data_IF_111560146915
#
_entry.id   IF_111560146915
#
_cell.length_a   1.000
_cell.length_b   1.000
_cell.length_c   1.000
_cell.angle_alpha   90.00
_cell.angle_beta   90.00
_cell.angle_gamma   90.00
#
_symmetry.space_group_name_H-M   'P 1'
#
loop_
_entity.id
_entity.type
_entity.pdbx_description
1 polymer ?
#
# COMPACT_ATOMS: atom_id res chain seq x y z
N UNK A 1 -67.20 35.11 -66.21
CA UNK A 1 -67.34 34.96 -64.86
C UNK A 1 -66.27 33.80 -64.45
N UNK A 2 -65.42 34.20 -65.17
CA UNK A 2 -63.57 34.12 -64.70
C UNK A 2 -63.69 33.07 -63.81
N UNK A 3 -62.88 31.74 -64.02
CA UNK A 3 -60.85 32.04 -63.32
C UNK A 3 -61.01 33.00 -62.66
N UNK A 4 -61.59 32.33 -61.08
CA UNK A 4 -60.60 32.78 -60.15
C UNK A 4 -60.03 31.82 -59.04
N UNK A 5 -60.75 30.59 -59.37
CA UNK A 5 -60.77 29.30 -57.81
C UNK A 5 -59.48 28.36 -58.13
N UNK A 6 -58.74 28.31 -58.82
CA UNK A 6 -57.55 27.85 -58.65
C UNK A 6 -56.06 28.68 -58.13
N UNK A 7 -56.06 29.65 -58.50
CA UNK A 7 -54.94 30.14 -57.45
C UNK A 7 -54.51 30.34 -56.30
N UNK A 8 -55.61 30.42 -55.64
CA UNK A 8 -55.31 30.59 -53.95
C UNK A 8 -55.00 29.32 -52.85
N UNK A 9 -55.60 28.08 -53.65
CA UNK A 9 -55.30 26.67 -52.81
C UNK A 9 -53.97 26.09 -52.71
N UNK A 10 -53.48 26.57 -54.23
CA UNK A 10 -52.14 26.24 -54.08
C UNK A 10 -51.42 27.02 -53.24
N UNK A 11 -51.22 28.00 -53.42
CA UNK A 11 -50.15 28.95 -52.35
C UNK A 11 -50.31 28.88 -51.07
N UNK A 12 -51.84 28.29 -50.36
CA UNK A 12 -51.58 28.10 -49.06
C UNK A 12 -50.73 26.42 -48.32
N UNK A 13 -51.51 25.76 -49.38
CA UNK A 13 -50.82 24.22 -49.05
C UNK A 13 -49.22 24.57 -49.60
N UNK A 14 -48.52 25.22 -50.68
CA UNK A 14 -47.29 24.87 -50.37
C UNK A 14 -45.99 26.18 -49.22
N UNK A 15 -47.38 27.09 -48.67
CA UNK A 15 -46.66 27.68 -47.10
C UNK A 15 -46.83 26.79 -46.15
N UNK A 16 -47.75 25.94 -45.71
CA UNK A 16 -47.83 24.78 -45.02
C UNK A 16 -46.60 24.30 -44.69
N UNK A 17 -46.48 23.07 -46.22
CA UNK A 17 -45.41 22.32 -46.21
C UNK A 17 -43.82 22.98 -45.93
N UNK A 18 -43.72 24.78 -46.33
CA UNK A 18 -42.59 25.12 -45.87
C UNK A 18 -42.73 25.90 -44.57
N UNK A 19 -43.42 25.43 -43.40
CA UNK A 19 -43.26 26.07 -41.99
C UNK A 19 -43.55 24.59 -41.21
N UNK A 20 -43.18 23.56 -42.04
CA UNK A 20 -43.60 22.47 -41.28
C UNK A 20 -42.12 21.95 -41.47
N UNK A 21 -40.91 21.75 -42.52
CA UNK A 21 -40.04 21.69 -43.23
C UNK A 21 -38.85 22.33 -42.10
N UNK A 22 -39.38 23.53 -41.59
CA UNK A 22 -37.72 24.26 -40.37
C UNK A 22 -38.56 23.25 -39.05
N UNK A 23 -39.04 22.49 -38.97
CA UNK A 23 -38.83 21.47 -37.80
C UNK A 23 -37.32 20.29 -37.95
N UNK A 24 -37.24 20.10 -39.25
CA UNK A 24 -36.13 19.36 -39.34
C UNK A 24 -34.53 20.20 -39.29
N UNK A 25 -34.41 20.94 -38.53
CA UNK A 25 -33.21 21.34 -37.77
C UNK A 25 -32.36 20.20 -38.00
N UNK A 26 -31.15 19.74 -38.44
CA UNK A 26 -30.69 19.04 -38.31
C UNK A 26 -29.63 18.88 -36.95
N UNK A 27 -30.28 18.10 -35.71
CA UNK A 27 -29.63 17.91 -34.79
C UNK A 27 -27.91 17.30 -35.24
N UNK A 28 -27.18 18.22 -36.00
CA UNK A 28 -25.71 17.61 -36.51
C UNK A 28 -25.31 17.18 -34.13
N UNK A 29 -25.89 16.74 -33.99
CA UNK A 29 -25.05 15.68 -33.19
C UNK A 29 -23.44 16.06 -33.43
N UNK A 30 -22.89 16.73 -32.97
CA UNK A 30 -21.36 17.27 -33.29
C UNK A 30 -21.17 15.82 -32.04
N UNK A 31 -20.86 14.47 -33.34
CA UNK A 31 -20.14 13.61 -32.85
C UNK A 31 -18.87 13.86 -32.04
N UNK A 32 -18.57 13.76 -31.23
CA UNK A 32 -17.04 14.62 -30.72
C UNK A 32 -16.01 13.25 -31.25
N UNK A 33 -15.64 13.45 -32.23
CA UNK A 33 -14.48 12.22 -32.76
C UNK A 33 -13.91 11.92 -31.46
N UNK A 34 -14.20 10.35 -31.24
CA UNK A 34 -13.88 9.42 -30.11
C UNK A 34 -12.15 9.65 -29.95
N UNK A 35 -11.72 10.33 -28.79
CA UNK A 35 -9.99 10.54 -28.64
C UNK A 35 -9.03 9.37 -28.78
N UNK A 36 -7.85 9.23 -29.10
CA UNK A 36 -7.24 8.48 -29.00
C UNK A 36 -7.25 7.70 -28.00
N UNK A 37 -7.30 8.06 -26.97
CA UNK A 37 -6.90 7.54 -25.65
C UNK A 37 -8.10 6.52 -25.56
N UNK A 38 -9.83 7.01 -25.60
CA UNK A 38 -11.00 6.35 -25.80
C UNK A 38 -11.20 5.12 -26.47
N UNK A 39 -10.68 5.65 -27.47
CA UNK A 39 -10.18 4.24 -28.47
C UNK A 39 -9.39 3.45 -27.82
N UNK A 40 -8.41 3.74 -27.20
CA UNK A 40 -7.91 2.82 -26.75
C UNK A 40 -8.49 1.83 -25.40
N UNK A 41 -8.85 2.68 -24.84
CA UNK A 41 -10.10 2.02 -23.80
C UNK A 41 -11.15 1.40 -24.33
N UNK A 42 -11.22 1.68 -25.28
CA UNK A 42 -12.24 0.44 -25.65
C UNK A 42 -11.85 -0.83 -26.01
N UNK A 43 -10.60 -0.36 -27.24
CA UNK A 43 -10.23 -1.76 -27.48
C UNK A 43 -9.66 -2.83 -26.32
N UNK A 44 -9.02 -2.13 -25.19
CA UNK A 44 -8.85 -2.86 -23.97
C UNK A 44 -9.92 -3.83 -23.01
N UNK A 45 -11.15 -2.77 -23.10
CA UNK A 45 -11.81 -3.39 -22.53
C UNK A 45 -12.84 -4.87 -23.14
N UNK A 46 -12.41 -4.46 -24.56
CA UNK A 46 -12.70 -5.62 -25.70
C UNK A 46 -11.98 -6.52 -25.91
N UNK A 47 -11.05 -6.78 -24.78
CA UNK A 47 -9.81 -8.11 -24.66
C UNK A 47 -11.01 -8.75 -24.25
N UNK A 48 -10.74 -10.23 -24.51
CA UNK A 48 -10.95 -11.40 -23.76
C UNK A 48 -11.11 -11.63 -22.35
N UNK A 49 -9.74 -11.25 -21.87
CA UNK A 49 -9.40 -11.25 -20.49
C UNK A 49 -10.31 -10.49 -19.53
N UNK A 50 -10.79 -9.45 -20.13
CA UNK A 50 -11.61 -8.46 -19.55
C UNK A 50 -12.55 -8.73 -19.65
N UNK A 51 -13.13 -9.72 -20.08
CA UNK A 51 -15.01 -10.05 -20.13
C UNK A 51 -15.85 -9.88 -19.07
N UNK A 52 -15.08 -10.24 -17.69
CA UNK A 52 -15.97 -9.98 -16.49
C UNK A 52 -14.91 -9.03 -15.45
N UNK A 53 -13.81 -8.21 -16.24
CA UNK A 53 -13.28 -7.39 -15.59
C UNK A 53 -14.02 -6.32 -15.38
N UNK A 54 -13.39 -5.30 -14.41
CA UNK A 54 -13.85 -3.86 -14.33
C UNK A 54 -12.51 -3.23 -14.33
N UNK A 55 -12.16 -1.85 -15.01
CA UNK A 55 -11.27 -0.83 -15.58
C UNK A 55 -11.38 0.56 -14.85
N UNK A 56 -11.16 1.75 -14.22
CA UNK A 56 -11.21 2.56 -14.07
C UNK A 56 -10.08 3.27 -14.69
N UNK A 57 -9.97 4.26 -15.69
CA UNK A 57 -8.72 5.22 -16.25
C UNK A 57 -9.17 6.64 -16.06
N UNK A 58 -8.18 7.71 -15.21
CA UNK A 58 -8.52 8.75 -15.37
C UNK A 58 -6.97 9.57 -16.09
N UNK A 59 -7.17 10.12 -16.54
CA UNK A 59 -5.88 10.86 -17.61
C UNK A 59 -5.53 12.54 -17.36
N UNK A 60 -5.21 12.96 -16.43
CA UNK A 60 -5.04 14.49 -16.22
C UNK A 60 -3.55 15.44 -16.86
N UNK A 61 -4.06 16.40 -17.16
CA UNK A 61 -2.59 17.43 -17.50
C UNK A 61 -2.73 17.47 -16.46
N UNK A 62 -1.35 17.99 -15.53
CA UNK A 62 -1.11 18.56 -14.36
C UNK A 62 -1.29 19.86 -14.04
N UNK A 63 -0.33 20.67 -15.26
CA UNK A 63 -0.28 22.41 -15.39
C UNK A 63 -1.70 22.99 -15.27
N UNK A 64 -2.86 21.93 -16.09
CA UNK A 64 -4.21 22.47 -16.07
C UNK A 64 -4.75 22.37 -15.80
N UNK A 65 -4.87 21.04 -15.20
CA UNK A 65 -6.13 20.17 -14.60
C UNK A 65 -6.95 19.53 -15.73
N UNK A 66 -6.42 19.75 -17.12
CA UNK A 66 -7.57 19.38 -18.07
C UNK A 66 -7.48 17.55 -18.20
N UNK A 67 -8.69 17.25 -17.86
CA UNK A 67 -8.86 15.69 -17.92
C UNK A 67 -9.02 15.40 -19.17
N UNK A 68 -8.20 14.35 -19.97
CA UNK A 68 -7.83 14.30 -21.33
C UNK A 68 -8.77 13.00 -21.39
N UNK A 69 -9.28 12.21 -20.43
CA UNK A 69 -9.68 10.98 -20.40
C UNK A 69 -10.65 10.30 -18.66
N UNK A 70 -11.72 10.25 -19.07
CA UNK A 70 -12.37 9.92 -17.69
C UNK A 70 -13.04 8.49 -17.66
N UNK A 71 -12.57 7.37 -18.01
CA UNK A 71 -13.24 6.28 -18.22
C UNK A 71 -13.82 5.32 -16.77
N UNK A 72 -14.86 5.61 -16.28
CA UNK A 72 -15.04 5.54 -14.59
C UNK A 72 -14.69 5.56 -13.31
N UNK A 73 -13.86 6.76 -14.00
CA UNK A 73 -13.04 7.50 -12.75
C UNK A 73 -13.93 7.66 -11.47
N UNK A 74 -15.19 7.42 -11.25
CA UNK A 74 -15.83 7.80 -9.64
C UNK A 74 -16.47 6.46 -9.52
N UNK A 75 -15.70 5.03 -9.79
CA UNK A 75 -16.27 3.77 -9.36
C UNK A 75 -15.12 3.36 -8.36
N UNK A 76 -15.94 2.81 -6.92
CA UNK A 76 -14.87 2.62 -5.94
C UNK A 76 -14.24 1.05 -7.02
N UNK A 77 -12.64 0.93 -6.71
CA UNK A 77 -12.30 -0.58 -7.38
C UNK A 77 -10.96 -0.79 -5.85
N UNK A 78 -10.55 -1.94 -5.62
CA UNK A 78 -9.55 -2.31 -4.83
C UNK A 78 -8.48 -1.99 -4.91
N UNK A 79 -7.55 -1.16 -4.58
CA UNK A 79 -6.72 -0.13 -5.03
C UNK A 79 -5.18 -0.87 -4.88
N UNK A 80 -5.32 -1.96 -4.29
CA UNK A 80 -4.14 -3.12 -3.77
C UNK A 80 -2.85 -2.10 -3.10
N UNK A 81 -1.59 -2.03 -3.45
CA UNK A 81 -0.46 -1.97 -3.43
C UNK A 81 -0.95 -0.22 -4.00
N UNK A 82 -1.66 0.40 -4.49
CA UNK A 82 -1.50 1.51 -4.69
C UNK A 82 -2.15 2.28 -3.75
N UNK A 83 -2.72 1.65 -3.00
CA UNK A 83 -3.39 2.48 -1.13
C UNK A 83 -1.98 3.24 -0.84
N UNK A 84 -0.70 2.67 -0.80
CA UNK A 84 0.36 3.12 -0.47
C UNK A 84 0.51 4.93 -0.98
N UNK A 85 -0.12 5.01 -1.49
CA UNK A 85 0.56 6.60 -2.30
C UNK A 85 -0.21 7.76 -1.50
N UNK A 86 -1.93 6.68 -1.12
CA UNK A 86 -2.61 7.84 0.03
C UNK A 86 -1.55 8.11 1.47
N UNK A 87 -1.49 6.51 1.69
CA UNK A 87 -0.60 6.96 3.36
C UNK A 87 0.83 7.19 2.87
N UNK A 88 1.79 7.13 1.98
CA UNK A 88 2.37 8.10 2.02
C UNK A 88 2.51 9.34 2.13
N UNK A 89 1.53 10.03 1.30
CA UNK A 89 1.27 11.41 1.23
C UNK A 89 0.99 11.44 2.77
N UNK A 90 -0.14 10.87 3.53
CA UNK A 90 -0.27 11.17 4.80
C UNK A 90 0.74 11.42 5.40
N UNK A 91 1.62 10.53 5.53
CA UNK A 91 3.04 10.12 6.03
C UNK A 91 4.08 11.44 6.37
N UNK A 92 4.36 12.07 4.87
CA UNK A 92 5.20 12.72 4.44
C UNK A 92 4.42 14.34 5.02
N UNK A 93 3.02 14.61 5.24
CA UNK A 93 2.56 15.82 5.72
C UNK A 93 2.27 16.01 6.84
N UNK A 94 2.03 14.75 7.85
CA UNK A 94 2.02 14.77 8.95
C UNK A 94 3.55 14.55 9.85
N UNK A 95 4.05 13.71 9.53
CA UNK A 95 5.47 13.48 9.89
C UNK A 95 6.31 14.26 10.06
N UNK A 96 6.70 14.80 8.43
CA UNK A 96 7.68 15.98 7.42
C UNK A 96 8.69 14.54 7.24
N UNK A 97 9.55 15.16 6.13
CA UNK A 97 10.06 13.98 5.51
C UNK A 97 11.60 13.95 6.44
N UNK A 98 12.42 14.72 7.41
CA UNK A 98 13.11 14.58 8.17
C UNK A 98 12.39 13.58 9.34
N UNK A 99 11.32 12.83 9.47
CA UNK A 99 10.96 12.11 10.93
C UNK A 99 12.25 11.07 10.80
N UNK A 100 12.29 10.67 12.25
CA UNK A 100 13.34 9.72 12.33
C UNK A 100 12.65 8.48 13.11
N UNK A 101 12.16 7.32 13.45
CA UNK A 101 11.89 6.65 14.30
C UNK A 101 12.79 6.41 15.67
N UNK A 102 13.04 6.03 16.97
CA UNK A 102 13.64 6.01 17.93
C UNK A 102 13.41 4.64 18.55
N UNK A 103 14.45 4.00 18.74
CA UNK A 103 14.30 2.87 19.08
C UNK A 103 15.23 2.54 20.40
N UNK A 104 14.87 2.91 22.07
CA UNK A 104 15.66 3.39 23.12
C UNK A 104 15.51 1.97 23.99
N UNK A 105 17.07 1.85 24.73
CA UNK A 105 17.58 1.40 25.64
C UNK A 105 17.66 1.78 27.02
N UNK A 106 16.71 1.88 27.57
CA UNK A 106 16.26 2.27 28.77
C UNK A 106 16.93 1.23 29.98
N UNK A 107 16.80 1.84 30.90
CA UNK A 107 16.82 1.47 32.05
C UNK A 107 16.80 1.74 33.65
N UNK A 108 15.62 0.73 34.87
CA UNK A 108 16.03 1.22 36.17
C UNK A 108 16.89 0.67 37.12
N UNK A 109 16.27 1.49 38.44
CA UNK A 109 17.22 0.72 39.19
C UNK A 109 18.50 1.45 39.64
N UNK A 110 19.74 0.82 40.25
CA UNK A 110 20.80 1.43 40.47
C UNK A 110 22.21 0.38 39.75
N UNK A 111 22.99 0.67 39.39
CA UNK A 111 24.32 0.44 39.06
C UNK A 111 24.86 0.30 40.21
N UNK A 112 25.83 -0.87 40.74
CA UNK A 112 26.66 -0.94 41.92
C UNK A 112 27.63 -1.95 41.51
N UNK A 113 28.98 -1.38 41.01
CA UNK A 113 30.15 -2.41 40.95
C UNK A 113 29.59 -2.80 39.86
N UNK A 114 29.15 -2.12 38.63
CA UNK A 114 29.10 -2.80 37.28
C UNK A 114 28.01 -3.82 37.11
N UNK A 115 27.16 -3.94 38.40
CA UNK A 115 25.77 -4.66 38.10
C UNK A 115 24.32 -3.74 38.18
N UNK A 116 23.73 -4.02 37.59
CA UNK A 116 22.27 -3.14 37.12
C UNK A 116 21.36 -4.04 38.45
N UNK A 117 20.93 -3.50 39.46
CA UNK A 117 19.89 -3.97 40.26
C UNK A 117 18.68 -3.33 39.66
N UNK A 118 18.15 -4.31 38.75
CA UNK A 118 17.10 -3.50 37.68
C UNK A 118 16.73 -3.81 36.08
N UNK A 119 16.10 -3.61 35.53
CA UNK A 119 15.10 -3.94 34.23
C UNK A 119 16.24 -3.13 33.23
N UNK A 120 16.35 -3.45 32.21
CA UNK A 120 16.47 -3.29 30.53
C UNK A 120 15.08 -2.83 30.33
N UNK A 121 15.21 -1.92 29.43
CA UNK A 121 13.67 -1.17 28.86
C UNK A 121 14.49 -1.58 27.38
N UNK A 122 13.94 -1.97 26.56
CA UNK A 122 13.84 -1.75 25.41
C UNK A 122 12.36 -0.75 24.87
N UNK A 123 12.35 0.22 24.11
CA UNK A 123 11.02 1.32 24.43
C UNK A 123 11.09 1.54 22.87
N UNK A 124 10.00 0.92 21.87
CA UNK A 124 10.27 0.90 20.76
C UNK A 124 9.33 2.60 20.37
N UNK A 125 9.43 2.59 18.85
CA UNK A 125 8.18 3.76 18.57
C UNK A 125 7.60 3.36 16.86
N UNK A 126 7.52 2.07 16.72
CA UNK A 126 7.05 1.32 15.18
C UNK A 126 7.94 1.51 14.35
N UNK A 127 9.50 1.75 14.82
CA UNK A 127 10.21 1.75 13.78
C UNK A 127 10.17 0.11 13.03
N UNK A 128 10.22 0.60 11.17
CA UNK A 128 10.43 -0.65 10.57
C UNK A 128 11.65 -0.92 9.55
N UNK A 129 12.56 -0.45 10.76
CA UNK A 129 14.42 -0.46 10.02
C UNK A 129 14.66 -0.89 11.02
N UNK A 130 14.27 -1.14 12.05
CA UNK A 130 15.32 -1.96 13.74
C UNK A 130 15.64 -3.32 13.19
N UNK A 131 17.05 -3.59 13.27
CA UNK A 131 17.59 -4.93 12.57
C UNK A 131 17.62 -5.23 11.23
N UNK A 132 16.88 -4.42 10.65
CA UNK A 132 16.90 -4.83 8.76
C UNK A 132 17.81 -5.06 8.20
N UNK A 133 17.82 -6.01 7.40
CA UNK A 133 19.06 -5.98 6.47
C UNK A 133 19.13 -5.30 5.57
N UNK A 134 18.40 -4.45 4.81
CA UNK A 134 18.00 -3.45 3.87
C UNK A 134 19.31 -2.26 4.13
N UNK A 135 19.10 -2.10 5.45
CA UNK A 135 19.83 -0.30 5.55
C UNK A 135 21.21 -0.94 6.13
N UNK A 136 22.50 -0.59 5.88
CA UNK A 136 23.57 -1.06 6.70
C UNK A 136 23.35 -0.01 7.77
N UNK A 137 23.04 0.81 8.42
CA UNK A 137 22.52 1.56 9.30
C UNK A 137 22.05 0.98 10.28
N UNK A 138 21.04 0.45 10.30
CA UNK A 138 20.20 -0.22 10.66
C UNK A 138 20.05 -1.92 11.25
N UNK A 139 21.52 -2.29 10.49
CA UNK A 139 21.50 -3.84 10.45
C UNK A 139 21.46 -4.57 12.17
N UNK A 140 20.88 -5.70 12.37
CA UNK A 140 20.95 -6.04 13.68
C UNK A 140 21.74 -6.03 14.61
N UNK A 141 23.29 -6.37 13.73
CA UNK A 141 24.76 -6.42 14.64
C UNK A 141 25.07 -4.35 14.96
N UNK A 142 25.08 -4.09 14.03
CA UNK A 142 24.83 -2.24 14.08
C UNK A 142 23.69 -1.46 15.68
N UNK A 143 22.98 -2.04 15.58
CA UNK A 143 21.85 -1.62 16.60
C UNK A 143 22.61 -2.45 18.06
N UNK A 144 23.01 -3.90 17.68
CA UNK A 144 23.05 -4.28 18.92
C UNK A 144 24.66 -3.89 19.38
N UNK A 145 25.71 -3.98 18.62
CA UNK A 145 26.95 -3.19 19.45
C UNK A 145 26.75 -1.74 19.94
N UNK A 146 25.83 -0.94 18.87
CA UNK A 146 25.13 0.37 19.76
C UNK A 146 25.13 0.34 20.83
N UNK A 147 23.73 -0.40 21.03
CA UNK A 147 23.62 -0.71 22.63
C UNK A 147 24.65 -1.57 23.76
N UNK A 148 25.25 -2.71 23.18
CA UNK A 148 26.57 -2.95 24.08
C UNK A 148 27.78 -1.90 24.71
N UNK A 149 27.97 -1.27 23.54
CA UNK A 149 28.54 0.08 24.03
C UNK A 149 27.86 1.34 24.95
N UNK A 150 26.98 1.41 24.64
CA UNK A 150 25.82 2.23 25.36
C UNK A 150 26.06 1.37 27.30
N UNK A 151 25.86 -0.04 26.92
CA UNK A 151 25.52 -0.22 28.36
C UNK A 151 26.97 -0.38 29.13
N UNK A 152 28.60 -0.95 28.00
CA UNK A 152 29.67 -0.54 28.90
C UNK A 152 29.93 0.91 29.01
N UNK A 153 29.62 1.98 28.44
CA UNK A 153 30.19 3.56 28.87
C UNK A 153 29.07 4.04 30.49
N UNK A 154 27.58 3.15 30.30
CA UNK A 154 26.75 3.01 31.30
C UNK A 154 27.74 2.59 33.06
N UNK A 155 28.74 1.44 32.46
CA UNK A 155 29.17 0.85 33.50
C UNK A 155 28.83 -0.51 33.79
N UNK A 156 28.02 -0.50 32.86
CA UNK A 156 26.96 -1.76 33.51
C UNK A 156 27.68 -2.86 32.49
N UNK A 157 28.02 -4.16 33.56
CA UNK A 157 28.85 -5.75 33.07
C UNK A 157 27.72 -6.83 33.42
N UNK A 158 26.82 -6.38 33.99
CA UNK A 158 26.13 -7.75 34.35
C UNK A 158 24.27 -6.90 35.18
N UNK A 159 23.11 -7.82 33.96
CA UNK A 159 21.61 -7.13 34.92
C UNK A 159 21.24 -8.23 35.86
N UNK A 160 21.09 -7.83 36.43
CA UNK A 160 20.15 -8.03 37.87
C UNK A 160 18.59 -8.02 37.82
N UNK A 161 17.51 -8.59 36.82
CA UNK A 161 16.55 -7.71 36.26
C UNK A 161 16.20 -8.71 35.04
N UNK A 162 15.25 -7.68 34.91
CA UNK A 162 14.21 -8.41 33.28
C UNK A 162 14.88 -7.88 32.00
N UNK A 163 14.65 -8.21 31.06
CA UNK A 163 14.48 -6.94 29.54
C UNK A 163 13.35 -7.19 29.24
N UNK A 164 12.85 -5.80 29.21
CA UNK A 164 11.19 -6.11 28.73
C UNK A 164 11.20 -4.86 27.68
N UNK A 165 9.94 -5.15 27.02
CA UNK A 165 10.01 -5.09 26.06
C UNK A 165 8.71 -3.57 25.89
N UNK A 166 8.71 -2.28 25.97
CA UNK A 166 7.57 -1.45 25.91
C UNK A 166 7.29 -0.92 24.66
N UNK A 167 6.06 -1.51 24.44
CA UNK A 167 5.45 -0.71 22.63
C UNK A 167 4.74 0.50 22.49
N UNK A 168 4.76 1.34 23.50
CA UNK A 168 5.00 2.91 23.72
C UNK A 168 3.84 3.32 23.57
N UNK A 169 2.64 2.49 23.62
CA UNK A 169 1.17 3.23 23.22
C UNK A 169 0.30 2.54 21.70
N UNK A 170 1.54 1.44 21.44
CA UNK A 170 0.47 0.35 20.51
C UNK A 170 0.05 -0.25 20.59
N UNK A 171 -1.27 -0.26 19.58
CA UNK A 171 -2.09 -1.57 19.81
C UNK A 171 -1.35 -2.99 19.79
N UNK A 172 -1.99 -3.65 20.42
CA UNK A 172 -1.78 -5.56 20.79
C UNK A 172 -2.51 -6.34 19.45
N UNK A 173 -3.37 -5.46 19.04
CA UNK A 173 -3.47 -6.28 17.60
C UNK A 173 -3.05 -5.36 16.51
N UNK A 174 -1.89 -5.98 15.96
CA UNK A 174 -0.72 -6.00 14.94
C UNK A 174 -1.56 -6.21 13.45
N UNK A 175 -2.31 -6.43 13.44
CA UNK A 175 -3.05 -7.21 11.89
C UNK A 175 -3.90 -6.11 11.63
N UNK A 176 -4.84 -5.55 10.49
CA UNK A 176 -5.49 -5.09 10.25
C UNK A 176 -6.85 -6.01 9.95
N UNK A 177 -8.08 -5.79 10.04
CA UNK A 177 -9.25 -6.34 10.00
C UNK A 177 -8.93 -6.13 8.47
N UNK A 178 -9.48 -7.92 7.31
CA UNK A 178 -9.96 -7.83 6.74
C UNK A 178 -8.83 -8.76 5.90
N UNK A 179 -7.53 -8.67 6.30
CA UNK A 179 -6.50 -9.62 5.96
C UNK A 179 -7.03 -11.11 6.12
N UNK A 180 -6.59 -11.87 4.79
CA UNK A 180 -7.04 -13.26 5.33
C UNK A 180 -5.68 -14.08 5.68
N UNK A 181 -6.17 -15.54 6.62
CA UNK A 181 -5.32 -15.84 7.09
C UNK A 181 -4.19 -16.44 6.91
N UNK A 182 -4.30 -16.83 5.59
CA UNK A 182 -3.09 -17.45 4.78
C UNK A 182 -1.86 -16.72 4.25
N UNK A 183 -2.33 -15.20 4.34
CA UNK A 183 -1.26 -14.11 4.53
C UNK A 183 -0.31 -14.27 5.55
N UNK A 184 -1.13 -14.36 6.71
CA UNK A 184 -0.45 -14.05 7.94
C UNK A 184 1.31 -14.52 7.98
N UNK A 185 1.30 -15.80 7.43
CA UNK A 185 3.04 -16.38 7.47
C UNK A 185 3.66 -16.32 6.76
N UNK A 186 3.15 -15.29 5.62
CA UNK A 186 4.11 -14.55 4.77
C UNK A 186 4.82 -13.11 5.24
N UNK A 187 5.94 -13.06 4.40
CA UNK A 187 6.44 -11.43 4.65
C UNK A 187 5.43 -10.11 4.93
N UNK A 188 4.77 -10.28 3.59
CA UNK A 188 4.22 -9.06 3.55
C UNK A 188 2.83 -9.23 4.36
N UNK A 189 2.35 -10.04 5.33
CA UNK A 189 1.39 -10.11 6.67
C UNK A 189 2.25 -9.92 7.57
N UNK A 190 3.26 -9.91 7.54
CA UNK A 190 3.69 -9.24 9.26
C UNK A 190 2.91 -8.26 10.00
N UNK A 191 2.87 -8.57 10.88
CA UNK A 191 1.84 -7.79 11.97
C UNK A 191 2.99 -6.35 12.17
N UNK A 192 2.21 -4.97 12.40
CA UNK A 192 3.15 -3.52 12.88
C UNK A 192 3.08 -3.65 14.70
N UNK A 193 3.84 -3.43 14.83
CA UNK A 193 4.44 -3.48 16.20
C UNK A 193 5.07 -2.07 16.89
N UNK A 194 4.96 -1.90 18.08
CA UNK A 194 5.79 -0.37 18.50
C UNK A 194 7.02 -1.54 18.55
N UNK A 195 7.85 -2.57 18.90
CA UNK A 195 9.16 -2.55 18.97
C UNK A 195 8.90 -3.83 17.33
N UNK A 196 9.55 -3.57 16.16
CA UNK A 196 9.49 -4.30 15.24
C UNK A 196 11.37 -4.61 15.06
N UNK A 197 11.72 -6.09 14.69
CA UNK A 197 12.81 -6.64 14.87
C UNK A 197 13.19 -7.46 13.47
N UNK A 198 14.09 -7.10 12.56
CA UNK A 198 14.63 -7.19 11.33
C UNK A 198 13.20 -7.70 10.29
N UNK A 199 12.05 -6.46 10.70
CA UNK A 199 10.89 -6.18 9.94
C UNK A 199 9.77 -7.62 10.37
N UNK A 200 9.80 -7.83 11.48
CA UNK A 200 9.29 -9.04 11.98
C UNK A 200 8.97 -10.32 11.21
N UNK A 201 10.41 -10.32 10.23
CA UNK A 201 10.47 -11.81 9.68
C UNK A 201 11.47 -12.74 10.05
N UNK A 202 11.70 -14.15 9.60
CA UNK A 202 12.81 -15.02 10.28
C UNK A 202 13.18 -15.65 8.63
N UNK A 203 14.40 -15.96 8.99
CA UNK A 203 15.17 -16.75 7.54
C UNK A 203 14.96 -18.35 7.71
N UNK A 204 14.25 -18.93 6.66
CA UNK A 204 14.40 -20.27 7.54
C UNK A 204 15.04 -21.02 6.25
N UNK A 205 16.14 -21.50 6.31
CA UNK A 205 17.07 -21.90 5.09
C UNK A 205 17.11 -23.43 5.33
N UNK A 206 16.66 -24.51 4.30
CA UNK A 206 16.61 -25.72 4.13
C UNK A 206 17.52 -26.25 3.27
N UNK A 207 18.59 -27.03 3.76
CA UNK A 207 19.26 -28.50 2.80
C UNK A 207 18.57 -29.63 2.71
N UNK A 208 18.40 -29.60 1.39
CA UNK A 208 17.58 -30.92 0.84
C UNK A 208 18.83 -31.85 0.90
N UNK A 209 18.09 -33.25 1.73
CA UNK A 209 18.38 -34.81 1.33
C UNK A 209 19.14 -35.16 -0.73
N UNK A 210 19.74 -35.98 -0.17
CA UNK A 210 20.50 -36.75 -1.50
C UNK A 210 20.18 -36.88 -2.62
N UNK A 211 18.47 -37.59 -2.16
CA UNK A 211 17.66 -37.76 -3.18
C UNK A 211 16.00 -37.77 -2.89
N UNK A 212 15.49 -37.90 -4.17
CA UNK A 212 13.93 -37.48 -4.01
C UNK A 212 13.22 -38.89 -2.87
N UNK A 213 12.68 -38.04 -1.98
CA UNK A 213 11.77 -38.81 -0.93
C UNK A 213 12.64 -38.90 0.65
N UNK A 214 14.11 -38.26 0.74
CA UNK A 214 14.83 -38.36 1.97
C UNK A 214 14.33 -36.78 2.37
N UNK A 215 14.76 -37.17 4.22
CA UNK A 215 14.26 -35.99 4.61
C UNK A 215 15.19 -35.02 4.57
N UNK A 216 15.22 -33.70 4.85
CA UNK A 216 16.53 -32.41 5.19
C UNK A 216 17.37 -32.92 5.36
N UNK A 217 18.72 -32.62 5.44
CA UNK A 217 19.95 -32.94 5.62
C UNK A 217 20.22 -31.95 7.54
N UNK A 218 19.89 -30.57 7.23
CA UNK A 218 19.33 -29.78 7.52
C UNK A 218 18.51 -28.66 7.52
N UNK A 219 17.93 -28.03 8.62
CA UNK A 219 17.53 -26.89 8.45
C UNK A 219 18.14 -25.27 9.19
N UNK A 220 17.95 -24.12 8.97
CA UNK A 220 18.30 -22.86 9.85
C UNK A 220 17.09 -21.90 10.08
N UNK A 221 16.96 -21.19 11.31
CA UNK A 221 15.82 -20.06 11.51
C UNK A 221 16.86 -19.08 11.81
N UNK A 222 16.20 -18.03 10.97
CA UNK A 222 17.73 -16.61 11.67
C UNK A 222 16.98 -15.44 11.59
N UNK A 223 16.55 -15.14 13.02
CA UNK A 223 17.06 -15.46 13.86
C UNK A 223 16.55 -16.40 14.46
N UNK A 224 16.97 -16.97 15.45
CA UNK A 224 16.46 -18.25 15.88
C UNK A 224 15.22 -17.90 17.07
N UNK A 225 14.21 -18.62 17.09
CA UNK A 225 12.78 -18.08 17.48
C UNK A 225 13.12 -19.04 18.59
N UNK A 226 13.27 -19.68 19.93
CA UNK A 226 13.09 -20.78 20.52
C UNK A 226 12.13 -21.41 20.99
N UNK A 227 10.56 -20.80 20.87
CA UNK A 227 9.70 -21.16 20.88
C UNK A 227 8.71 -21.38 19.81
N UNK A 228 9.29 -21.23 18.64
CA UNK A 228 8.98 -21.77 17.29
C UNK A 228 9.47 -23.01 16.65
N UNK A 229 8.33 -24.19 16.91
CA UNK A 229 8.79 -25.24 15.91
C UNK A 229 9.42 -25.45 14.64
N UNK A 230 9.95 -25.56 14.27
CA UNK A 230 9.83 -26.53 13.03
C UNK A 230 9.59 -28.05 12.57
N UNK A 231 8.57 -28.40 12.29
CA UNK A 231 7.92 -29.79 11.94
C UNK A 231 8.38 -30.16 10.16
N UNK A 232 9.90 -30.94 10.08
CA UNK A 232 9.93 -31.40 8.76
C UNK A 232 9.36 -32.58 8.30
#
# INVERSE_FOLDING_TARGET
MLLANLSESKTVMMKACSRLLILFLPLFALAQKETELEQAMRRFMADEQMRYGQAGLVVKELQSSKVLIDWNGSIGLAPASTQKIFTAAAALDQLGAGFQYNTSLLYNGKVQNGVLYGDLIIQGSGDPSFGSWRYGQTKAQQSLDAWADALKQSGIKEVRGQIKANQNGFSQQPLPGGWIWDDMSNYYGAGTWGINWRENQFDLTMVPGDKVGDSLKAWRMEPMIPYQQFQN
#
